data_IF_792827192358
#
_entry.id   IF_792827192358
#
_cell.length_a   1.000
_cell.length_b   1.000
_cell.length_c   1.000
_cell.angle_alpha   90.00
_cell.angle_beta   90.00
_cell.angle_gamma   90.00
#
_symmetry.space_group_name_H-M   'P 1'
#
loop_
_entity.id
_entity.type
_entity.pdbx_description
1 polymer ?
#
# COMPACT_ATOMS: atom_id res chain seq x y z
N UNK A 1 22.62 0.28 2.65
CA UNK A 1 21.22 0.27 2.02
C UNK A 1 20.38 -0.74 1.94
N UNK A 2 20.79 -1.90 2.58
CA UNK A 2 19.78 -3.26 2.53
C UNK A 2 18.64 -3.49 2.76
N UNK A 3 17.88 -2.40 3.72
CA UNK A 3 16.78 -2.40 4.15
C UNK A 3 16.17 -1.87 2.94
N UNK A 4 16.31 -0.98 2.22
CA UNK A 4 15.90 -0.55 0.97
C UNK A 4 15.89 -1.62 -0.23
N UNK A 5 17.44 -2.21 -0.03
CA UNK A 5 17.41 -3.50 -1.36
C UNK A 5 15.89 -4.25 -1.07
N UNK A 6 16.05 -4.89 0.52
CA UNK A 6 15.40 -5.50 0.72
C UNK A 6 13.95 -5.85 0.16
N UNK A 7 13.64 -4.22 0.49
CA UNK A 7 12.08 -3.84 -0.47
C UNK A 7 11.69 -4.31 -1.60
N UNK A 8 12.50 -4.53 -2.63
CA UNK A 8 12.29 -5.19 -3.69
C UNK A 8 11.52 -5.86 -3.86
N UNK A 9 11.76 -7.28 -2.60
CA UNK A 9 11.37 -8.62 -2.63
C UNK A 9 9.63 -8.34 -2.50
N UNK A 10 8.93 -7.21 -1.93
CA UNK A 10 7.90 -6.79 -1.68
C UNK A 10 7.42 -6.40 -2.49
N UNK A 11 7.87 -6.28 -3.96
CA UNK A 11 7.11 -5.45 -5.04
C UNK A 11 7.45 -4.22 -4.87
N UNK A 12 8.20 -3.35 -4.46
CA UNK A 12 8.53 -1.81 -3.98
C UNK A 12 9.62 -1.69 -5.12
N UNK A 13 8.71 -0.77 -5.87
CA UNK A 13 10.20 -0.03 -7.02
C UNK A 13 11.01 0.74 -6.19
N UNK A 14 12.13 0.52 -5.66
CA UNK A 14 12.81 0.98 -4.77
C UNK A 14 13.56 1.94 -5.68
N UNK A 15 14.40 2.32 -6.82
CA UNK A 15 14.83 2.72 -7.93
C UNK A 15 14.14 4.14 -8.12
N UNK A 16 13.00 3.78 -8.65
CA UNK A 16 11.71 4.49 -9.04
C UNK A 16 11.46 5.54 -8.10
N UNK A 17 11.37 5.09 -6.58
CA UNK A 17 10.94 6.60 -5.25
C UNK A 17 11.96 7.36 -5.44
N UNK A 18 13.72 6.19 -5.16
CA UNK A 18 14.69 7.46 -5.55
C UNK A 18 15.12 8.34 -6.00
N UNK A 19 14.84 7.95 -7.11
CA UNK A 19 14.62 9.06 -8.52
C UNK A 19 13.50 10.02 -7.89
N UNK A 20 12.35 9.94 -7.81
CA UNK A 20 11.34 10.69 -7.52
C UNK A 20 12.02 12.05 -6.26
N UNK A 21 12.70 11.08 -5.51
CA UNK A 21 13.50 11.90 -4.33
C UNK A 21 14.48 12.71 -4.50
N UNK A 22 15.17 12.34 -5.94
CA UNK A 22 16.55 12.66 -6.57
C UNK A 22 17.76 12.15 -5.58
N UNK A 23 17.52 11.08 -5.10
CA UNK A 23 18.38 10.00 -3.96
C UNK A 23 18.61 10.38 -2.59
N UNK A 24 17.65 11.03 -2.38
CA UNK A 24 17.28 11.66 -0.45
C UNK A 24 16.56 10.66 -0.10
N UNK A 25 18.17 9.61 0.04
CA UNK A 25 17.39 8.11 1.07
C UNK A 25 16.80 8.13 2.57
N UNK A 26 17.38 9.05 3.18
CA UNK A 26 16.88 9.10 4.30
C UNK A 26 15.50 9.64 4.66
N UNK A 27 15.21 10.72 3.53
CA UNK A 27 14.09 11.12 3.13
C UNK A 27 13.01 10.04 3.07
N UNK A 28 13.52 9.56 2.14
CA UNK A 28 12.59 8.07 1.63
C UNK A 28 12.52 7.01 2.89
N UNK A 29 13.20 6.74 3.06
CA UNK A 29 13.17 5.61 4.63
C UNK A 29 12.21 6.51 5.58
N UNK A 30 12.20 7.87 6.08
CA UNK A 30 11.24 8.43 6.51
C UNK A 30 9.80 8.35 6.49
N UNK A 31 9.81 8.82 4.82
CA UNK A 31 8.48 8.22 4.21
C UNK A 31 7.60 7.09 4.63
N UNK A 32 8.82 6.08 4.27
CA UNK A 32 8.31 4.97 4.35
C UNK A 32 7.73 4.48 5.65
N UNK A 33 8.77 4.91 6.48
CA UNK A 33 8.61 4.74 8.30
C UNK A 33 6.87 4.68 8.31
N UNK A 34 6.11 5.69 7.65
CA UNK A 34 4.64 5.96 7.69
C UNK A 34 4.11 4.95 7.80
N UNK A 35 3.98 4.02 6.47
CA UNK A 35 3.72 3.59 5.87
C UNK A 35 2.72 2.65 6.82
N UNK A 36 3.05 1.98 7.62
CA UNK A 36 2.39 0.92 8.67
C UNK A 36 0.99 1.62 9.29
N UNK A 37 1.46 2.85 9.76
CA UNK A 37 0.51 3.82 10.26
C UNK A 37 -0.76 4.09 9.61
N UNK A 38 -0.35 4.32 8.21
CA UNK A 38 -1.69 4.94 7.02
C UNK A 38 -2.06 3.21 6.82
N UNK A 39 -1.63 2.21 7.00
CA UNK A 39 -2.81 1.05 7.15
C UNK A 39 -3.27 0.77 8.24
N UNK A 40 -3.07 1.23 8.90
CA UNK A 40 -3.95 0.92 10.34
C UNK A 40 -4.95 2.05 10.44
N UNK A 41 -4.49 2.92 10.13
CA UNK A 41 -5.65 4.14 10.11
C UNK A 41 -6.62 3.71 9.33
N UNK A 42 -6.50 3.01 8.28
CA UNK A 42 -7.65 2.88 6.93
C UNK A 42 -7.60 1.78 7.21
N UNK A 43 -7.90 1.15 8.00
CA UNK A 43 -8.02 -0.38 7.26
C UNK A 43 -9.88 -1.02 6.86
N UNK A 44 -9.24 -1.64 5.62
CA UNK A 44 -10.56 -1.23 4.94
C UNK A 44 -11.51 -2.80 4.74
N UNK A 45 -10.81 -4.06 5.23
CA UNK A 45 -11.24 -5.38 4.76
C UNK A 45 -12.68 -5.55 5.10
N UNK A 46 -12.92 -4.82 6.58
CA UNK A 46 -14.25 -5.06 6.74
C UNK A 46 -15.08 -3.86 6.76
N UNK A 47 -14.82 -3.03 5.80
CA UNK A 47 -15.47 -2.07 4.72
C UNK A 47 -15.82 -2.88 3.28
N UNK A 48 -15.33 -3.75 2.88
CA UNK A 48 -15.27 -4.51 2.02
C UNK A 48 -16.28 -5.83 2.54
N UNK A 49 -16.53 -5.90 3.03
CA UNK A 49 -16.69 -7.50 3.41
C UNK A 49 -18.37 -7.07 4.16
N UNK A 50 -18.38 -5.60 4.36
CA UNK A 50 -20.03 -5.10 4.86
C UNK A 50 -20.54 -4.35 3.77
N UNK A 51 -20.31 -4.57 2.81
CA UNK A 51 -20.58 -3.42 1.59
C UNK A 51 -20.72 -1.94 1.89
N UNK A 52 -19.74 -1.74 2.46
CA UNK A 52 -19.61 -0.09 2.71
C UNK A 52 -18.75 0.78 1.65
N UNK A 53 -19.21 0.68 0.49
CA UNK A 53 -18.87 1.06 -0.66
C UNK A 53 -17.99 2.43 -0.62
N UNK A 54 -18.62 3.53 -0.12
CA UNK A 54 -18.38 4.73 -0.10
C UNK A 54 -17.06 5.12 0.67
N UNK A 55 -17.53 4.50 2.41
CA UNK A 55 -16.06 4.17 2.96
C UNK A 55 -15.19 3.68 2.39
N UNK A 56 -15.15 2.18 2.06
CA UNK A 56 -14.10 1.97 1.48
C UNK A 56 -13.59 2.23 0.19
N UNK A 57 -14.23 3.22 -0.54
CA UNK A 57 -13.60 3.72 -1.60
C UNK A 57 -12.81 4.89 -0.93
N UNK A 58 -13.17 5.74 -0.23
CA UNK A 58 -12.03 7.02 0.91
C UNK A 58 -11.07 5.86 1.06
N UNK A 59 -11.14 5.02 1.97
CA UNK A 59 -10.21 4.58 2.90
C UNK A 59 -8.77 3.49 1.18
N UNK A 60 -9.10 3.33 0.63
CA UNK A 60 -8.56 2.23 -0.30
C UNK A 60 -7.83 3.16 -1.50
N UNK A 61 -8.75 4.21 -1.90
CA UNK A 61 -8.19 5.92 -2.51
C UNK A 61 -6.72 6.33 -1.81
N UNK A 62 -7.54 6.55 -0.59
CA UNK A 62 -5.97 6.94 0.63
C UNK A 62 -4.85 5.88 0.15
N UNK A 63 -4.88 5.35 0.23
CA UNK A 63 -3.88 4.14 0.05
C UNK A 63 -2.77 3.80 -1.19
N UNK A 64 -3.84 3.93 -1.81
CA UNK A 64 -3.56 3.76 -3.38
C UNK A 64 -2.50 5.42 -3.78
N UNK A 65 -3.07 6.23 -3.34
CA UNK A 65 -2.16 7.85 -3.25
C UNK A 65 -0.77 7.45 -2.96
N UNK A 66 -1.01 7.00 -1.24
CA UNK A 66 0.89 6.58 -0.55
C UNK A 66 1.47 5.55 -1.30
N UNK A 67 1.03 4.30 -1.48
CA UNK A 67 1.94 3.57 -1.97
C UNK A 67 2.41 4.38 -3.58
N UNK A 68 1.31 4.63 -4.60
CA UNK A 68 2.10 5.87 -5.35
C UNK A 68 3.27 6.68 -5.57
N UNK A 69 2.90 6.84 -4.02
CA UNK A 69 4.21 8.43 -3.76
C UNK A 69 5.47 7.42 -3.36
N UNK A 70 5.01 6.04 -2.87
CA UNK A 70 6.39 5.53 -2.64
C UNK A 70 6.94 4.70 -3.49
N UNK A 71 6.28 4.49 -4.63
CA UNK A 71 6.48 3.46 -5.67
C UNK A 71 6.42 1.78 -5.25
N UNK A 72 5.31 1.70 -4.22
CA UNK A 72 5.22 0.39 -3.53
C UNK A 72 4.35 -0.10 -4.53
N UNK A 73 4.90 -0.46 -6.10
CA UNK A 73 4.03 -0.96 -7.33
C UNK A 73 3.25 -2.06 -7.15
N UNK A 74 3.45 -3.46 -6.35
CA UNK A 74 2.66 -3.97 -6.48
C UNK A 74 1.36 -4.05 -5.80
N UNK A 75 1.43 -3.06 -4.46
CA UNK A 75 0.28 -2.79 -3.86
C UNK A 75 -0.11 -1.59 -4.77
N UNK A 76 0.26 -0.74 -5.16
CA UNK A 76 -0.43 0.48 -5.78
C UNK A 76 -1.49 -0.34 -7.06
N UNK A 77 -0.89 -1.16 -7.58
CA UNK A 77 -1.45 -2.26 -8.99
C UNK A 77 -2.81 -2.53 -8.25
N UNK A 78 -2.53 -3.00 -7.36
CA UNK A 78 -3.98 -3.68 -6.41
C UNK A 78 -5.08 -2.58 -5.89
N UNK A 79 -4.73 -1.80 -5.30
CA UNK A 79 -5.37 -1.02 -4.77
C UNK A 79 -5.88 -0.04 -5.41
N UNK A 80 -5.39 0.23 -6.98
CA UNK A 80 -5.83 0.75 -8.47
C UNK A 80 -7.26 0.06 -8.88
N UNK A 81 -7.53 -1.37 -8.90
CA UNK A 81 -8.17 -2.23 -8.84
C UNK A 81 -9.54 -2.51 -8.32
N UNK A 82 -9.15 -2.27 -7.03
CA UNK A 82 -9.75 -2.22 -6.32
C UNK A 82 -10.54 -0.88 -5.98
N UNK A 83 -10.00 -0.10 -5.81
CA UNK A 83 -10.97 1.53 -6.53
C UNK A 83 -11.57 1.00 -7.42
N UNK A 84 -11.21 0.54 -8.54
CA UNK A 84 -12.09 0.60 -10.12
C UNK A 84 -13.13 -0.02 -9.57
N UNK A 85 -13.29 -1.52 -9.37
CA UNK A 85 -14.25 -2.55 -8.89
C UNK A 85 -14.76 -1.95 -7.86
N UNK A 86 -14.70 -0.93 -6.77
CA UNK A 86 -15.82 -0.23 -5.99
C UNK A 86 -16.74 0.76 -6.66
N UNK A 87 -15.81 1.34 -7.92
CA UNK A 87 -16.48 2.57 -8.23
C UNK A 87 -17.31 1.86 -9.37
N UNK A 88 -17.10 0.81 -9.30
CA UNK A 88 -18.37 -0.03 -10.52
C UNK A 88 -19.40 -0.75 -9.89
N UNK A 89 -19.33 -0.38 -8.59
CA UNK A 89 -20.36 -0.96 -7.41
C UNK A 89 -19.87 -2.49 -7.82
N UNK A 90 -18.64 -3.39 -7.68
CA UNK A 90 -18.45 -4.17 -7.79
C UNK A 90 -17.31 -4.51 -5.81
N UNK A 91 -17.99 -4.90 -5.23
CA UNK A 91 -17.75 -4.61 -4.07
C UNK A 91 -16.82 -6.45 -3.56
N UNK A 92 -17.54 -7.12 -3.93
CA UNK A 92 -17.05 -8.58 -3.99
C UNK A 92 -15.55 -9.24 -4.80
N UNK A 93 -15.42 -8.27 -6.67
CA UNK A 93 -14.32 -8.10 -6.42
C UNK A 93 -13.31 -7.31 -5.84
N UNK A 94 -13.72 -5.98 -5.00
CA UNK A 94 -12.32 -5.48 -4.34
C UNK A 94 -12.26 -6.41 -3.25
N UNK A 95 -12.87 -7.11 -2.88
CA UNK A 95 -12.40 -8.02 -1.75
C UNK A 95 -11.75 -9.25 -2.11
N UNK A 96 -11.90 -9.58 -3.40
CA UNK A 96 -11.37 -10.69 -3.73
C UNK A 96 -9.57 -9.99 -4.13
N UNK A 97 -9.89 -9.04 -4.57
CA UNK A 97 -8.32 -8.32 -5.27
C UNK A 97 -7.39 -7.69 -3.53
N UNK A 98 -8.41 -7.46 -2.95
CA UNK A 98 -7.66 -7.56 -1.47
C UNK A 98 -7.45 -8.95 -1.09
N UNK A 99 -7.65 -9.57 -0.85
CA UNK A 99 -7.14 -10.84 0.01
C UNK A 99 -6.31 -11.39 -1.19
N UNK A 100 -5.85 -11.32 -2.69
CA UNK A 100 -4.49 -11.14 -3.14
C UNK A 100 -3.63 -10.92 -2.49
N UNK A 101 -3.66 -9.83 -1.71
CA UNK A 101 -2.64 -8.80 -1.46
C UNK A 101 -1.98 -8.56 -0.24
N UNK A 102 -3.27 -9.30 0.56
CA UNK A 102 -2.84 -8.79 2.08
C UNK A 102 -2.23 -9.81 2.74
N UNK A 103 -1.74 -11.15 2.29
CA UNK A 103 -0.34 -11.08 3.04
C UNK A 103 1.08 -10.63 3.03
N UNK A 104 1.00 -9.93 1.42
CA UNK A 104 2.22 -9.14 1.09
C UNK A 104 2.06 -8.32 1.59
N UNK A 105 1.17 -7.21 2.08
CA UNK A 105 1.24 -6.44 2.77
C UNK A 105 1.21 -6.23 4.39
N UNK A 106 1.04 -7.32 4.75
CA UNK A 106 0.58 -7.47 6.01
C UNK A 106 2.55 -7.70 6.82
N UNK A 107 2.63 -8.82 5.40
CA UNK A 107 4.41 -8.72 5.48
C UNK A 107 5.69 -7.81 5.67
N UNK A 108 4.95 -6.71 4.63
CA UNK A 108 5.75 -5.58 3.99
C UNK A 108 5.44 -4.79 5.65
N UNK A 109 4.39 -4.40 5.89
CA UNK A 109 4.86 -3.40 6.89
C UNK A 109 5.32 -4.10 8.54
N UNK A 110 5.49 -5.34 8.69
CA UNK A 110 5.91 -6.22 9.73
C UNK A 110 7.52 -5.74 9.52
N UNK A 111 7.82 -5.92 8.50
CA UNK A 111 9.20 -5.67 7.63
C UNK A 111 9.52 -4.18 8.25
N UNK A 112 8.90 -3.65 7.87
CA UNK A 112 9.16 -1.90 7.88
C UNK A 112 9.58 -1.50 9.02
N UNK A 113 8.09 -1.87 10.35
CA UNK A 113 8.06 -1.67 11.76
C UNK A 113 9.75 -2.11 12.54
N UNK A 114 9.77 -3.90 11.89
CA UNK A 114 11.25 -4.44 12.80
C UNK A 114 12.50 -3.43 12.29
N UNK A 115 12.46 -2.99 10.86
CA UNK A 115 14.21 -2.70 10.91
C UNK A 115 13.62 -0.72 10.50
N UNK A 116 13.00 -0.48 10.61
CA UNK A 116 12.61 1.26 10.44
C UNK A 116 12.04 1.85 12.02
N UNK A 117 11.47 1.37 12.40
CA UNK A 117 10.61 1.92 14.12
C UNK A 117 11.13 1.57 15.38
#
# INVERSE_FOLDING_TARGET
>A
MQFLESLKDYGCNIDAGLDRLKGKTDFYKRLISKFPEVIEENECKSLLETNQIEKAIEKTHLIKGVTANLSFDSLYFSYTKIVDFLRQGNPQAALDEYLKIEELQKNLVEYIKTNLQ
#
